data_IF_438778285141
#
_entry.id   IF_438778285141
#
_cell.length_a   1.000
_cell.length_b   1.000
_cell.length_c   1.000
_cell.angle_alpha   90.00
_cell.angle_beta   90.00
_cell.angle_gamma   90.00
#
_symmetry.space_group_name_H-M   'P 1'
#
loop_
_entity.id
_entity.type
_entity.pdbx_description
1 polymer ?
#
# COMPACT_ATOMS: atom_id res chain seq x y z
N UNK A 1 -2.08 -3.13 -18.03
CA UNK A 1 -1.81 -2.43 -19.28
C UNK A 1 -2.74 -3.48 -20.11
N UNK A 2 -2.82 -4.50 -20.30
CA UNK A 2 -3.86 -5.26 -21.41
C UNK A 2 -4.94 -4.53 -21.18
N UNK A 3 -5.97 -4.94 -20.10
CA UNK A 3 -7.51 -4.39 -19.84
C UNK A 3 -7.94 -3.00 -20.09
N UNK A 4 -6.91 -2.14 -19.84
CA UNK A 4 -6.28 -0.47 -19.83
C UNK A 4 -6.41 -0.13 -21.11
N UNK A 5 -5.85 -1.08 -22.31
CA UNK A 5 -5.21 -0.56 -23.76
C UNK A 5 -3.96 0.33 -23.93
N UNK A 6 -3.29 0.52 -22.91
CA UNK A 6 -2.11 1.07 -22.40
C UNK A 6 -0.62 0.34 -22.36
N UNK A 7 0.68 1.57 -22.47
CA UNK A 7 1.83 0.82 -22.49
C UNK A 7 1.59 0.34 -20.45
N UNK A 8 2.82 -0.50 -20.33
CA UNK A 8 2.79 -0.98 -18.76
C UNK A 8 3.05 0.09 -17.71
N UNK A 9 3.81 1.36 -18.46
CA UNK A 9 4.23 2.60 -17.69
C UNK A 9 3.08 3.29 -17.16
N UNK A 10 2.65 3.60 -18.52
CA UNK A 10 1.26 4.75 -18.05
C UNK A 10 -0.02 3.81 -17.23
N UNK A 11 -0.10 2.40 -17.14
CA UNK A 11 -0.66 1.52 -16.68
C UNK A 11 -0.52 1.92 -15.22
N UNK A 12 0.82 1.49 -14.59
CA UNK A 12 2.07 1.32 -13.28
C UNK A 12 1.30 2.93 -12.55
N UNK A 13 1.14 4.00 -13.37
CA UNK A 13 1.15 5.63 -13.15
C UNK A 13 -0.52 5.93 -12.90
N UNK A 14 -1.22 5.53 -13.73
CA UNK A 14 -2.70 5.05 -13.63
C UNK A 14 -2.99 4.76 -12.53
N UNK A 15 -2.71 3.21 -12.33
CA UNK A 15 -3.36 2.44 -11.23
C UNK A 15 -2.66 3.43 -9.91
N UNK A 16 -1.73 4.16 -9.51
CA UNK A 16 -1.16 4.63 -8.12
C UNK A 16 -1.77 5.68 -8.57
N UNK A 17 -2.26 6.62 -9.10
CA UNK A 17 -2.64 7.70 -8.64
C UNK A 17 -4.13 7.78 -8.80
N UNK A 18 -5.01 7.34 -9.93
CA UNK A 18 -6.75 6.85 -9.97
C UNK A 18 -6.98 5.89 -8.53
N UNK A 19 -6.03 5.38 -8.45
CA UNK A 19 -6.44 4.30 -6.95
C UNK A 19 -7.05 5.25 -5.58
N UNK A 20 -6.32 6.58 -5.52
CA UNK A 20 -6.24 7.67 -4.78
C UNK A 20 -7.10 8.74 -4.95
N UNK A 21 -8.16 8.47 -6.11
CA UNK A 21 -9.00 9.24 -6.66
C UNK A 21 -8.17 10.75 -6.96
N UNK A 22 -7.37 10.58 -8.08
CA UNK A 22 -6.45 11.81 -8.80
C UNK A 22 -7.31 11.96 -9.74
N UNK A 23 -7.76 12.92 -10.29
CA UNK A 23 -8.40 13.49 -11.80
C UNK A 23 -7.55 13.63 -12.94
N UNK A 24 -7.53 13.29 -13.77
CA UNK A 24 -7.20 13.66 -15.32
C UNK A 24 -5.84 14.36 -15.28
N UNK A 25 -6.11 15.46 -14.27
CA UNK A 25 -4.17 16.52 -14.65
C UNK A 25 -3.94 15.95 -13.62
N UNK A 26 -4.00 15.21 -12.33
CA UNK A 26 -3.46 14.50 -11.35
C UNK A 26 -2.34 13.50 -12.17
N UNK A 27 -3.20 12.92 -12.81
CA UNK A 27 -2.92 11.56 -13.60
C UNK A 27 -1.38 11.98 -14.48
N UNK A 28 -1.59 13.20 -15.08
CA UNK A 28 -0.95 13.33 -16.41
C UNK A 28 0.02 14.06 -15.56
N UNK A 29 0.18 14.82 -14.55
CA UNK A 29 1.26 15.23 -13.67
C UNK A 29 2.10 14.12 -12.73
N UNK A 30 1.45 12.96 -12.63
CA UNK A 30 2.13 11.72 -12.04
C UNK A 30 3.29 11.24 -13.42
N UNK A 31 2.04 10.93 -14.30
CA UNK A 31 2.85 10.27 -15.37
C UNK A 31 4.23 10.81 -15.72
N UNK A 32 4.24 12.53 -15.89
CA UNK A 32 5.16 13.29 -16.40
C UNK A 32 6.52 13.11 -15.55
N UNK A 33 6.39 12.74 -14.03
CA UNK A 33 7.48 13.01 -13.16
C UNK A 33 7.99 11.90 -13.25
N UNK A 34 7.18 10.57 -14.07
CA UNK A 34 7.53 8.93 -13.99
C UNK A 34 8.34 9.40 -15.72
N UNK A 35 8.37 10.12 -16.46
CA UNK A 35 8.62 10.12 -17.53
C UNK A 35 8.22 9.96 -18.65
N UNK A 36 6.69 9.77 -18.45
CA UNK A 36 5.82 9.44 -19.25
C UNK A 36 5.00 10.74 -20.06
N UNK A 37 5.37 10.98 -20.93
CA UNK A 37 4.25 12.50 -21.18
C UNK A 37 3.20 11.96 -21.93
N UNK A 38 2.04 12.79 -21.11
CA UNK A 38 0.48 12.78 -22.23
C UNK A 38 -0.37 13.78 -22.18
N UNK A 39 -1.21 14.16 -22.73
CA UNK A 39 -1.96 15.34 -23.15
C UNK A 39 -2.88 14.99 -21.90
N UNK A 40 -3.76 16.34 -22.02
CA UNK A 40 -5.08 15.88 -20.98
C UNK A 40 -5.84 15.12 -21.24
N UNK A 41 -6.03 15.26 -22.83
CA UNK A 41 -7.19 14.11 -23.29
C UNK A 41 -6.73 12.68 -23.69
N UNK A 42 -5.52 12.26 -23.41
CA UNK A 42 -5.25 11.08 -23.86
C UNK A 42 -5.42 11.07 -21.55
N UNK A 43 -4.77 11.73 -21.31
CA UNK A 43 -5.06 11.31 -19.52
C UNK A 43 -6.53 10.84 -19.08
N UNK A 44 -7.40 11.67 -19.86
CA UNK A 44 -8.70 11.63 -19.34
C UNK A 44 -9.66 10.33 -20.33
N UNK A 45 -9.19 9.81 -21.24
CA UNK A 45 -8.94 8.66 -21.97
C UNK A 45 -8.49 7.39 -21.14
N UNK A 46 -7.49 8.16 -20.56
CA UNK A 46 -7.06 6.56 -19.80
C UNK A 46 -7.46 6.58 -18.27
N UNK A 47 -8.29 7.75 -17.28
CA UNK A 47 -9.00 7.64 -16.21
C UNK A 47 -10.37 6.95 -16.59
N UNK A 48 -10.67 7.36 -17.80
CA UNK A 48 -12.53 6.72 -17.87
C UNK A 48 -11.96 5.11 -18.56
N UNK A 49 -11.33 4.87 -19.07
CA UNK A 49 -11.11 3.54 -19.13
C UNK A 49 -11.27 2.89 -17.93
N UNK A 50 -9.87 3.22 -17.13
CA UNK A 50 -9.80 2.65 -15.56
C UNK A 50 -10.50 3.04 -14.74
N UNK A 51 -11.79 3.90 -15.01
CA UNK A 51 -12.73 3.85 -13.52
C UNK A 51 -14.05 2.93 -14.24
N UNK A 52 -14.20 2.50 -15.42
CA UNK A 52 -15.04 1.67 -16.09
C UNK A 52 -14.59 0.55 -16.32
N UNK A 53 -13.19 0.10 -15.96
CA UNK A 53 -12.79 -1.15 -15.61
C UNK A 53 -13.05 -2.06 -14.12
N UNK A 54 -12.87 -0.43 -13.35
CA UNK A 54 -13.08 -0.71 -12.13
C UNK A 54 -14.00 -0.47 -11.37
N UNK A 55 -15.17 -0.68 -11.70
CA UNK A 55 -16.29 0.01 -11.00
C UNK A 55 -16.57 0.27 -9.66
N UNK A 56 -16.08 -1.19 -8.94
CA UNK A 56 -16.00 -1.02 -7.17
C UNK A 56 -15.22 0.23 -7.31
N UNK A 57 -14.30 0.28 -7.14
CA UNK A 57 -13.29 1.42 -7.04
C UNK A 57 -14.10 2.91 -7.26
N UNK A 58 -14.40 2.65 -8.62
CA UNK A 58 -15.30 3.90 -9.01
C UNK A 58 -16.23 4.36 -7.72
N UNK A 59 -17.40 3.12 -7.40
CA UNK A 59 -18.37 3.50 -6.16
C UNK A 59 -17.82 3.94 -4.97
N UNK A 60 -16.86 3.32 -4.55
CA UNK A 60 -16.07 3.70 -3.40
C UNK A 60 -15.40 4.95 -3.67
N UNK A 61 -14.88 5.50 -4.36
CA UNK A 61 -14.21 6.65 -4.54
C UNK A 61 -15.55 7.75 -4.33
N UNK A 62 -16.30 7.66 -5.31
CA UNK A 62 -17.65 8.95 -5.50
C UNK A 62 -18.60 8.72 -4.15
N UNK A 63 -18.58 7.57 -3.34
CA UNK A 63 -18.48 7.33 -1.64
C UNK A 63 -18.00 8.81 -1.22
N UNK A 64 -16.16 8.58 -0.88
CA UNK A 64 -15.76 9.35 -0.37
C UNK A 64 -15.82 10.88 -0.61
N UNK A 65 -15.88 10.65 -2.01
CA UNK A 65 -16.42 12.27 -1.96
C UNK A 65 -17.40 13.14 -1.99
N UNK A 66 -18.72 12.47 -1.54
CA UNK A 66 -19.80 12.48 -0.94
C UNK A 66 -20.04 12.74 0.57
N UNK A 67 -18.87 12.24 1.06
CA UNK A 67 -18.39 12.01 2.91
C UNK A 67 -17.49 13.55 2.70
N UNK A 68 -16.60 13.77 2.15
CA UNK A 68 -16.02 15.01 2.02
C UNK A 68 -16.77 16.20 2.11
N UNK A 69 -17.60 16.04 0.76
CA UNK A 69 -18.47 17.09 0.57
C UNK A 69 -19.50 17.21 1.85
N UNK A 70 -20.17 16.43 2.53
CA UNK A 70 -20.78 16.80 3.21
C UNK A 70 -20.45 17.34 4.92
N UNK A 71 -19.45 16.75 4.98
CA UNK A 71 -18.46 16.77 6.10
C UNK A 71 -17.32 18.01 6.02
N UNK A 72 -17.66 18.88 4.92
CA UNK A 72 -16.96 20.38 4.78
C UNK A 72 -17.11 20.91 5.67
N UNK A 73 -15.94 21.79 6.94
CA UNK A 73 -16.20 22.57 7.67
C UNK A 73 -16.31 21.90 8.92
N UNK A 74 -16.30 20.56 8.86
CA UNK A 74 -16.35 20.33 10.06
C UNK A 74 -15.19 19.90 10.76
N UNK A 75 -14.86 19.77 11.72
CA UNK A 75 -13.37 19.98 12.71
C UNK A 75 -12.94 18.35 12.80
N UNK A 76 -14.06 18.02 13.16
CA UNK A 76 -13.73 16.26 13.59
C UNK A 76 -14.10 15.15 12.43
N UNK A 77 -14.27 15.85 11.14
CA UNK A 77 -13.93 14.56 9.98
C UNK A 77 -13.46 13.51 10.29
N UNK A 78 -13.55 12.10 10.21
CA UNK A 78 -12.42 11.50 10.08
C UNK A 78 -12.82 10.01 9.22
N UNK A 79 -11.71 9.50 8.82
CA UNK A 79 -11.53 8.15 8.39
C UNK A 79 -11.05 6.91 9.21
N UNK A 80 -11.33 6.25 8.88
CA UNK A 80 -10.81 4.87 9.22
C UNK A 80 -10.33 3.98 8.58
N UNK A 81 -9.06 2.99 9.44
CA UNK A 81 -8.69 2.12 8.33
C UNK A 81 -8.70 0.92 9.07
N UNK A 82 -9.62 -0.18 7.87
CA UNK A 82 -10.32 -1.65 8.31
C UNK A 82 -9.34 -2.25 9.03
N UNK A 83 -10.09 -3.17 9.61
CA UNK A 83 -10.14 -3.81 10.33
C UNK A 83 -9.41 -3.73 12.02
N UNK A 84 -8.52 -2.33 11.91
CA UNK A 84 -7.28 -1.67 13.09
C UNK A 84 -8.62 -1.10 13.53
N UNK A 85 -9.40 -0.39 12.83
CA UNK A 85 -9.90 1.13 13.73
C UNK A 85 -9.72 1.94 13.95
N UNK A 86 -8.38 2.16 13.55
CA UNK A 86 -7.36 2.93 14.04
C UNK A 86 -8.10 4.34 13.50
N UNK A 87 -8.19 5.68 14.05
CA UNK A 87 -8.67 6.98 12.96
C UNK A 87 -7.90 7.50 12.46
N UNK A 88 -7.98 8.54 11.30
CA UNK A 88 -7.22 9.81 11.22
C UNK A 88 -8.80 10.80 11.08
N UNK A 89 -8.39 12.11 11.73
CA UNK A 89 -9.00 13.29 11.89
C UNK A 89 -8.77 14.24 10.45
N UNK A 90 -9.44 14.29 9.79
CA UNK A 90 -8.94 15.37 8.49
C UNK A 90 -9.65 16.58 8.90
N UNK A 91 -8.60 17.76 8.78
CA UNK A 91 -9.11 19.26 9.62
C UNK A 91 -9.00 19.83 8.20
N UNK A 92 -9.66 20.49 7.93
CA UNK A 92 -9.90 22.06 6.74
C UNK A 92 -9.09 21.31 5.28
N UNK A 93 -8.12 21.41 4.81
CA UNK A 93 -7.54 20.96 3.15
C UNK A 93 -7.43 19.40 3.60
N UNK A 94 -7.25 18.60 4.95
CA UNK A 94 -7.26 17.36 5.05
C UNK A 94 -8.28 16.20 4.58
N UNK A 95 -9.88 16.72 4.59
CA UNK A 95 -10.98 16.28 4.26
C UNK A 95 -11.25 16.40 2.77
N UNK A 96 -10.73 15.86 2.05
CA UNK A 96 -10.50 15.70 0.61
C UNK A 96 -10.59 14.27 0.20
N UNK A 97 -11.28 13.98 -1.09
CA UNK A 97 -11.26 12.50 -1.30
C UNK A 97 -10.33 11.70 -1.51
N UNK A 98 -8.83 12.20 -1.78
CA UNK A 98 -7.68 11.53 -2.24
C UNK A 98 -6.99 11.16 -1.03
N UNK A 99 -7.19 11.88 0.10
CA UNK A 99 -6.68 11.48 1.57
C UNK A 99 -7.68 10.24 1.97
N UNK A 100 -8.86 10.40 1.65
CA UNK A 100 -9.77 9.73 2.12
C UNK A 100 -9.72 8.55 1.31
N UNK A 101 -9.21 8.14 0.44
CA UNK A 101 -9.11 7.24 -0.35
C UNK A 101 -8.05 6.79 0.22
N UNK A 102 -6.67 7.65 0.63
CA UNK A 102 -5.47 7.01 0.64
C UNK A 102 -5.02 6.43 1.93
N UNK A 103 -5.74 6.85 2.74
CA UNK A 103 -5.55 6.44 4.17
C UNK A 103 -6.17 5.29 4.52
N UNK A 104 -7.08 4.65 4.34
CA UNK A 104 -7.39 3.08 4.02
C UNK A 104 -6.54 2.30 3.79
N UNK A 105 -5.98 2.29 2.51
CA UNK A 105 -4.81 1.55 2.19
C UNK A 105 -3.80 1.65 2.53
N UNK A 106 -3.16 2.85 2.47
CA UNK A 106 -1.76 2.82 2.94
C UNK A 106 -2.02 2.76 4.64
N UNK A 107 -2.40 3.25 5.56
CA UNK A 107 -2.69 2.57 6.43
C UNK A 107 -3.57 1.37 7.01
N UNK A 108 -3.80 0.35 6.33
CA UNK A 108 -4.08 -1.13 5.86
C UNK A 108 -2.72 -2.08 6.03
N UNK A 109 -1.80 -1.21 5.00
CA UNK A 109 -0.20 -2.06 4.91
C UNK A 109 0.16 -1.62 6.35
N UNK A 110 0.16 -0.04 6.92
CA UNK A 110 1.03 0.21 7.97
C UNK A 110 0.52 -0.81 9.11
N UNK A 111 -0.48 -1.35 8.85
CA UNK A 111 -1.49 -1.94 10.13
C UNK A 111 -0.73 -3.51 9.74
N UNK A 112 -0.58 -4.44 8.80
CA UNK A 112 -0.29 -5.26 8.35
C UNK A 112 1.45 -5.17 8.86
N UNK A 113 2.18 -4.67 8.18
CA UNK A 113 3.28 -4.62 8.88
C UNK A 113 3.95 -4.40 10.16
N UNK A 114 3.24 -3.71 11.03
CA UNK A 114 3.19 -3.47 12.74
C UNK A 114 2.50 -5.03 13.38
N UNK A 115 1.60 -5.50 11.89
CA UNK A 115 1.60 -7.28 13.13
C UNK A 115 2.43 -8.12 12.73
N UNK A 116 2.95 -8.00 11.21
CA UNK A 116 4.08 -8.59 11.18
C UNK A 116 5.50 -8.72 12.13
N UNK A 117 5.74 -7.44 12.26
CA UNK A 117 6.79 -7.16 12.90
C UNK A 117 5.81 -7.32 14.73
N UNK A 118 5.13 -6.93 15.31
CA UNK A 118 4.58 -7.87 16.47
C UNK A 118 4.61 -9.53 16.46
N UNK A 119 4.56 -10.06 15.61
CA UNK A 119 4.74 -11.48 15.90
C UNK A 119 6.20 -11.97 15.26
N UNK A 120 6.62 -11.50 14.88
CA UNK A 120 8.10 -11.41 14.41
C UNK A 120 9.12 -11.15 15.93
N UNK A 121 8.80 -10.36 16.44
CA UNK A 121 9.45 -9.52 17.88
C UNK A 121 9.16 -11.39 19.14
N UNK A 122 7.93 -11.36 18.92
CA UNK A 122 7.70 -12.70 19.54
C UNK A 122 8.57 -13.95 19.43
N UNK A 123 9.04 -14.17 18.14
CA UNK A 123 9.69 -15.06 17.58
C UNK A 123 11.06 -14.88 17.99
N UNK A 124 11.63 -13.80 17.43
CA UNK A 124 13.34 -13.35 18.10
C UNK A 124 13.33 -13.69 19.26
N UNK A 125 12.08 -13.19 20.20
CA UNK A 125 12.79 -13.08 21.84
C UNK A 125 12.50 -14.78 22.08
N UNK A 126 11.58 -15.78 21.43
CA UNK A 126 11.66 -17.04 21.94
C UNK A 126 13.20 -17.84 21.03
N UNK A 127 13.62 -17.18 20.11
CA UNK A 127 14.80 -17.85 19.07
C UNK A 127 16.37 -17.60 20.37
N UNK A 128 16.56 -16.28 20.39
CA UNK A 128 17.61 -15.46 21.49
C UNK A 128 18.15 -14.76 20.70
N UNK A 129 18.42 -13.28 20.66
CA UNK A 129 19.02 -12.47 19.99
C UNK A 129 20.12 -12.45 19.56
N UNK A 130 21.41 -13.70 20.25
CA UNK A 130 22.53 -13.93 19.87
C UNK A 130 21.90 -14.91 18.33
N UNK A 131 21.27 -14.93 17.85
CA UNK A 131 20.91 -15.74 16.55
C UNK A 131 20.01 -15.01 15.50
N UNK A 132 19.45 -14.36 15.85
CA UNK A 132 19.15 -13.50 15.13
C UNK A 132 18.35 -12.09 15.76
N UNK A 133 18.30 -11.16 15.07
CA UNK A 133 17.70 -9.45 15.30
C UNK A 133 17.02 -8.81 14.28
N UNK A 134 16.31 -8.47 14.38
CA UNK A 134 15.41 -7.70 13.99
C UNK A 134 16.32 -5.98 13.53
N UNK A 135 16.74 -5.96 12.22
CA UNK A 135 17.69 -4.50 11.67
C UNK A 135 16.89 -3.45 11.77
N UNK A 136 15.93 -3.81 11.12
CA UNK A 136 14.74 -2.56 10.59
C UNK A 136 14.01 -2.66 10.06
N UNK A 137 13.21 -1.69 10.00
CA UNK A 137 11.63 -2.00 9.00
C UNK A 137 11.74 -0.96 8.09
N UNK A 138 11.76 -1.11 6.47
CA UNK A 138 11.65 0.14 6.01
C UNK A 138 10.86 -0.39 4.76
N UNK A 139 9.77 0.95 5.02
CA UNK A 139 8.13 1.16 3.97
C UNK A 139 7.58 -0.33 4.36
N UNK A 140 7.45 -1.21 3.57
CA UNK A 140 7.02 -2.44 3.88
C UNK A 140 7.64 -3.77 3.62
N UNK A 141 9.07 -3.56 4.37
CA UNK A 141 9.90 -4.80 4.46
C UNK A 141 10.38 -4.85 5.80
N UNK A 142 10.92 -6.01 5.91
CA UNK A 142 11.27 -6.38 7.43
C UNK A 142 12.58 -7.05 7.02
N UNK A 143 13.68 -6.40 7.92
CA UNK A 143 15.22 -6.87 7.43
C UNK A 143 16.08 -7.24 9.16
N UNK A 144 16.55 -8.73 8.85
CA UNK A 144 16.47 -9.32 9.75
C UNK A 144 18.23 -9.57 9.69
N UNK A 145 19.31 -9.46 10.72
CA UNK A 145 20.35 -10.15 10.94
C UNK A 145 19.95 -11.72 11.37
N UNK A 146 20.75 -12.45 10.85
CA UNK A 146 20.73 -13.87 11.27
C UNK A 146 21.91 -14.37 10.49
N UNK A 147 22.26 -15.32 12.06
CA UNK A 147 23.79 -16.54 11.89
C UNK A 147 23.31 -17.27 10.37
N UNK A 148 24.28 -17.47 9.97
CA UNK A 148 24.46 -18.21 8.59
C UNK A 148 23.97 -19.29 8.87
N UNK A 149 24.04 -20.09 9.21
CA UNK A 149 23.58 -21.79 9.74
C UNK A 149 21.98 -21.12 9.77
N UNK A 150 21.60 -20.54 10.40
CA UNK A 150 19.60 -19.99 10.47
C UNK A 150 19.27 -19.59 9.32
N UNK A 151 20.01 -19.03 8.35
CA UNK A 151 19.92 -18.27 7.51
C UNK A 151 18.22 -18.27 6.39
N UNK A 152 18.22 -19.46 5.84
CA UNK A 152 17.44 -20.81 5.38
C UNK A 152 16.22 -20.80 6.10
N UNK A 153 15.92 -21.27 7.18
CA UNK A 153 15.33 -21.64 8.25
C UNK A 153 14.42 -20.11 8.61
N UNK A 154 14.94 -18.72 9.15
CA UNK A 154 14.82 -17.88 8.76
C UNK A 154 13.89 -16.89 7.67
N UNK A 155 14.21 -17.21 6.74
CA UNK A 155 14.09 -17.07 5.37
C UNK A 155 12.41 -17.14 5.27
N UNK A 156 12.06 -18.50 5.18
CA UNK A 156 10.92 -19.36 5.56
C UNK A 156 10.51 -18.93 6.73
N UNK A 157 10.84 -18.48 7.82
CA UNK A 157 9.98 -18.02 9.01
C UNK A 157 9.25 -16.72 8.53
N UNK A 158 10.46 -15.86 8.44
CA UNK A 158 9.77 -14.34 8.03
C UNK A 158 8.97 -14.02 7.26
N UNK A 159 9.04 -14.97 5.67
CA UNK A 159 7.70 -14.84 4.94
C UNK A 159 6.67 -15.55 5.75
N UNK A 160 6.46 -16.47 6.10
CA UNK A 160 5.32 -17.50 7.13
C UNK A 160 4.55 -15.97 7.30
N UNK A 161 5.25 -15.65 8.20
CA UNK A 161 4.80 -14.36 9.17
C UNK A 161 4.39 -13.15 8.25
N UNK A 162 5.09 -12.87 7.48
CA UNK A 162 4.74 -11.47 6.74
C UNK A 162 3.14 -12.37 5.91
N UNK A 163 3.30 -13.41 4.64
CA UNK A 163 1.87 -13.83 4.56
C UNK A 163 0.36 -14.10 5.47
N UNK A 164 1.12 -14.41 6.44
CA UNK A 164 0.09 -14.63 8.16
C UNK A 164 -0.61 -13.45 8.41
N UNK A 165 0.22 -12.38 8.64
CA UNK A 165 -0.12 -10.99 8.72
C UNK A 165 -1.02 -10.73 7.70
N UNK A 166 -1.00 -10.59 6.01
CA UNK A 166 -1.51 -10.14 5.40
C UNK A 166 -2.90 -10.62 5.53
N UNK A 167 -2.45 -11.98 5.42
CA UNK A 167 -3.87 -12.90 4.83
C UNK A 167 -4.85 -12.30 6.03
N UNK A 168 -5.24 -11.66 7.26
CA UNK A 168 -6.41 -11.26 8.23
C UNK A 168 -6.47 -10.40 7.15
N UNK A 169 -6.13 -9.32 6.38
CA UNK A 169 -6.31 -8.13 5.67
C UNK A 169 -6.94 -8.42 4.41
N UNK A 170 -6.30 -9.34 3.68
CA UNK A 170 -6.75 -9.34 2.11
C UNK A 170 -7.84 -10.43 1.69
N UNK A 171 -8.45 -11.36 2.73
CA UNK A 171 -9.40 -12.20 2.99
C UNK A 171 -9.32 -13.15 1.36
N UNK A 172 -9.80 -12.88 0.49
CA UNK A 172 -9.83 -13.58 -1.01
C UNK A 172 -8.54 -13.45 -1.64
N UNK A 173 -8.08 -12.79 -1.84
CA UNK A 173 -6.86 -12.26 -2.21
C UNK A 173 -5.27 -12.80 -1.36
N UNK A 174 -4.71 -13.73 -2.48
CA UNK A 174 -3.82 -14.49 -1.93
C UNK A 174 -2.54 -13.18 -1.44
N UNK A 175 -1.91 -14.10 -0.02
CA UNK A 175 -1.33 -13.12 0.59
C UNK A 175 0.24 -13.18 0.22
N UNK A 176 1.05 -12.54 -0.44
CA UNK A 176 2.56 -13.78 -0.93
C UNK A 176 3.54 -12.32 -0.58
N UNK A 177 4.55 -12.53 0.21
CA UNK A 177 5.70 -12.13 0.59
C UNK A 177 6.74 -12.46 -0.63
N UNK A 178 7.60 -11.96 -0.87
CA UNK A 178 8.82 -12.59 -1.49
C UNK A 178 9.94 -12.01 -0.04
N UNK A 179 10.97 -13.22 -0.05
CA UNK A 179 12.25 -13.37 0.33
C UNK A 179 13.35 -13.12 0.11
N UNK A 180 14.58 -13.03 0.37
CA UNK A 180 15.80 -12.50 -0.49
C UNK A 180 17.05 -12.71 0.85
N UNK A 181 17.83 -13.69 0.70
CA UNK A 181 18.87 -13.99 1.81
C UNK A 181 20.32 -13.49 0.83
N UNK A 182 21.53 -12.58 2.07
CA UNK A 182 22.43 -12.30 0.89
C UNK A 182 23.53 -11.43 2.67
N UNK A 183 24.44 -11.44 1.98
CA UNK A 183 25.73 -10.79 3.07
C UNK A 183 25.18 -9.38 3.42
N UNK A 184 25.00 -8.41 2.39
CA UNK A 184 24.50 -7.12 2.71
C UNK A 184 22.80 -6.88 2.21
N UNK A 185 22.18 -6.23 1.97
CA UNK A 185 21.45 -5.54 2.04
C UNK A 185 21.48 -5.41 0.30
N UNK A 186 22.18 -4.53 -0.05
CA UNK A 186 22.64 -4.44 -1.50
C UNK A 186 22.09 -5.94 -2.40
N UNK A 187 22.29 -6.90 -1.68
CA UNK A 187 22.83 -8.61 -2.52
C UNK A 187 21.05 -8.50 -2.19
N UNK A 188 20.45 -8.34 -1.21
CA UNK A 188 18.77 -9.03 -1.07
C UNK A 188 17.81 -7.68 -1.95
N UNK A 189 18.37 -6.66 -3.17
CA UNK A 189 17.78 -5.90 -4.01
C UNK A 189 18.56 -5.90 -4.97
#
# INVERSE_FOLDING_TARGET
>A
AEQMGCDRQIAKSANFGLLYGAGAEGLRNYAGSSGVLMTLEEATKVRDNWLRTYKGVHAWQNKNYQIAKNSSGNEWAETRIPLSNMRRYLKGDLNRVTVRCNTPIQGAGAAILKCALGNLWTEVKVCGEDKVRIAAAVHDELILLVKEQFADAWAHKLKGIMEKAESKWLGRVPAVAEVSVGNTWEETH
#
